data_IF_426437049078
#
_entry.id   IF_426437049078
#
_cell.length_a   1.000
_cell.length_b   1.000
_cell.length_c   1.000
_cell.angle_alpha   90.00
_cell.angle_beta   90.00
_cell.angle_gamma   90.00
#
_symmetry.space_group_name_H-M   'P 1'
#
loop_
_entity.id
_entity.type
_entity.pdbx_description
1 polymer ?
#
# COMPACT_ATOMS: atom_id res chain seq x y z
N UNK A 1 -14.70 23.75 -19.33
CA UNK A 1 -13.73 22.89 -18.32
C UNK A 1 -13.06 22.00 -17.43
N UNK A 2 -12.01 21.35 -17.86
CA UNK A 2 -11.68 19.84 -17.46
C UNK A 2 -11.26 20.18 -15.86
N UNK A 3 -12.27 19.54 -15.14
CA UNK A 3 -11.53 19.41 -13.96
C UNK A 3 -9.85 19.04 -13.66
N UNK A 4 -9.19 19.81 -13.32
CA UNK A 4 -7.96 18.55 -13.01
C UNK A 4 -8.04 18.05 -12.38
N UNK A 5 -7.15 16.39 -12.79
CA UNK A 5 -7.34 15.42 -11.84
C UNK A 5 -6.88 15.97 -10.85
N UNK A 6 -7.19 15.30 -9.55
CA UNK A 6 -6.78 15.76 -8.10
C UNK A 6 -5.62 15.34 -7.69
N UNK A 7 -4.31 16.05 -7.82
CA UNK A 7 -3.11 16.05 -7.48
C UNK A 7 -2.57 14.83 -5.92
N UNK A 8 -1.87 14.81 -5.63
CA UNK A 8 -1.20 13.56 -4.23
C UNK A 8 -2.09 14.59 -3.03
N UNK A 9 -1.92 15.77 -3.08
CA UNK A 9 -2.00 16.66 -1.94
C UNK A 9 -3.73 17.03 -1.81
N UNK A 10 -4.20 17.07 -2.83
CA UNK A 10 -5.75 17.02 -2.88
C UNK A 10 -6.41 15.48 -2.57
N UNK A 11 -5.73 14.71 -2.50
CA UNK A 11 -6.10 13.20 -2.52
C UNK A 11 -5.89 13.23 -1.16
N UNK A 12 -4.98 13.57 -0.49
CA UNK A 12 -4.33 13.45 0.90
C UNK A 12 -5.51 14.28 1.87
N UNK A 13 -5.33 15.44 1.49
CA UNK A 13 -6.65 16.47 2.17
C UNK A 13 -8.11 16.24 2.12
N UNK A 14 -8.43 15.28 0.96
CA UNK A 14 -9.69 15.14 1.14
C UNK A 14 -10.28 13.42 1.46
N UNK A 15 -8.79 12.77 1.98
CA UNK A 15 -8.73 11.71 2.69
C UNK A 15 -8.62 11.60 4.35
N UNK A 16 -8.13 12.73 4.69
CA UNK A 16 -7.76 12.97 6.21
C UNK A 16 -9.48 13.98 6.48
N UNK A 17 -10.18 14.33 5.57
CA UNK A 17 -11.40 15.00 5.99
C UNK A 17 -12.24 13.95 5.96
N UNK A 18 -12.13 13.49 5.18
CA UNK A 18 -13.40 12.22 4.93
C UNK A 18 -12.99 11.64 6.23
N UNK A 19 -12.02 10.54 6.26
CA UNK A 19 -11.57 9.41 7.31
C UNK A 19 -11.52 10.34 8.72
N UNK A 20 -11.37 11.30 8.97
CA UNK A 20 -11.12 12.21 10.55
C UNK A 20 -9.68 11.79 11.08
N UNK A 21 -8.92 11.53 10.10
CA UNK A 21 -8.15 10.84 10.39
C UNK A 21 -6.34 11.49 9.72
N UNK A 22 -5.21 10.99 10.29
CA UNK A 22 -4.31 11.46 9.80
C UNK A 22 -3.42 10.00 9.70
N UNK A 23 -4.28 9.07 9.88
CA UNK A 23 -3.08 7.55 9.92
C UNK A 23 -2.31 7.49 8.32
N UNK A 24 -0.60 7.03 8.06
CA UNK A 24 -0.28 6.89 7.36
C UNK A 24 -0.37 5.09 7.16
N UNK A 25 -0.85 4.22 6.72
CA UNK A 25 -0.72 2.87 6.67
C UNK A 25 0.64 2.35 6.09
N UNK A 26 1.63 1.54 7.16
CA UNK A 26 2.45 1.21 6.66
C UNK A 26 2.19 -0.35 6.14
N UNK A 27 3.30 -0.93 4.87
CA UNK A 27 2.58 -2.06 4.50
C UNK A 27 3.89 -2.59 4.37
N UNK A 28 4.60 -2.99 5.41
CA UNK A 28 6.22 -3.77 5.53
C UNK A 28 5.86 -5.29 5.95
N UNK A 29 5.16 -6.36 4.62
CA UNK A 29 5.24 -7.71 5.09
C UNK A 29 6.56 -8.61 5.06
N UNK A 30 6.68 -9.46 6.42
CA UNK A 30 7.56 -10.20 6.39
C UNK A 30 6.38 -11.74 6.36
N UNK A 31 7.31 -12.58 5.20
CA UNK A 31 6.30 -13.73 5.09
C UNK A 31 5.81 -14.71 6.07
N UNK A 32 7.43 -14.65 6.91
CA UNK A 32 7.10 -15.80 8.52
C UNK A 32 6.60 -14.76 9.33
N UNK A 33 5.98 -13.80 9.36
CA UNK A 33 4.93 -13.31 10.08
C UNK A 33 3.61 -13.29 10.21
N UNK A 34 3.11 -13.70 8.64
CA UNK A 34 1.99 -13.58 8.28
C UNK A 34 1.26 -14.77 9.36
N UNK A 35 -0.57 -14.60 9.38
CA UNK A 35 -1.40 -15.79 10.32
C UNK A 35 -1.13 -16.81 10.08
N UNK A 36 -1.41 -17.80 10.45
CA UNK A 36 -1.52 -19.33 9.68
C UNK A 36 -2.29 -19.59 8.94
N UNK A 37 -3.29 -19.03 8.75
CA UNK A 37 -4.22 -18.91 7.31
C UNK A 37 -3.48 -18.73 6.15
N UNK A 38 -2.48 -18.10 6.13
CA UNK A 38 -1.64 -18.00 4.91
C UNK A 38 -0.28 -19.17 4.69
N UNK A 39 -0.93 -20.06 4.83
CA UNK A 39 0.20 -21.90 4.67
C UNK A 39 1.46 -21.69 3.82
N UNK A 40 1.33 -21.18 3.02
CA UNK A 40 2.54 -20.92 2.00
C UNK A 40 3.38 -19.99 2.37
N UNK A 41 3.31 -18.85 2.86
CA UNK A 41 4.05 -17.46 3.40
C UNK A 41 4.90 -17.54 2.23
N UNK A 42 3.97 -17.17 1.53
CA UNK A 42 5.35 -16.57 -0.26
C UNK A 42 4.19 -15.09 -0.52
N UNK A 43 4.88 -14.96 -1.57
CA UNK A 43 4.65 -13.77 -1.97
C UNK A 43 2.77 -13.41 -2.17
N UNK A 44 2.32 -14.65 -2.84
CA UNK A 44 0.54 -14.61 -3.33
C UNK A 44 0.32 -14.50 -2.12
N UNK A 45 0.22 -15.05 -0.80
CA UNK A 45 -0.02 -14.71 0.29
C UNK A 45 0.47 -13.56 0.79
N UNK A 46 1.71 -12.79 0.66
CA UNK A 46 1.95 -11.33 1.44
C UNK A 46 0.51 -10.51 0.54
N UNK A 47 0.12 -10.40 -0.81
CA UNK A 47 -0.69 -9.78 -1.54
C UNK A 47 -1.92 -10.01 -1.02
N UNK A 48 -2.35 -11.36 -1.04
CA UNK A 48 -3.21 -11.39 -0.10
C UNK A 48 -3.81 -10.99 1.01
N UNK A 49 -2.77 -11.06 1.59
CA UNK A 49 -2.91 -10.44 3.77
C UNK A 49 -3.34 -9.01 3.63
N UNK A 50 -2.15 -8.60 2.64
CA UNK A 50 -2.03 -6.87 2.56
C UNK A 50 -3.60 -6.39 2.16
N UNK A 51 -4.05 -6.89 0.70
CA UNK A 51 -5.35 -6.66 0.25
C UNK A 51 -6.52 -6.94 1.64
N UNK A 52 -6.28 -8.04 2.21
CA UNK A 52 -7.40 -8.09 3.51
C UNK A 52 -7.26 -7.12 4.45
N UNK A 53 -5.95 -6.54 4.81
CA UNK A 53 -5.82 -5.06 5.73
C UNK A 53 -6.48 -3.69 5.21
N UNK A 54 -6.50 -3.70 4.11
CA UNK A 54 -6.29 -2.47 2.96
C UNK A 54 -8.29 -2.57 3.01
N UNK A 55 -8.95 -3.61 2.78
CA UNK A 55 -10.30 -3.73 2.88
C UNK A 55 -10.86 -3.27 3.93
N UNK A 56 -10.06 -4.04 5.31
CA UNK A 56 -10.35 -4.09 6.56
C UNK A 56 -10.44 -2.37 7.13
N UNK A 57 -9.17 -1.59 6.62
CA UNK A 57 -9.39 -0.16 7.39
C UNK A 57 -9.48 1.03 6.46
N UNK A 58 -10.00 0.87 5.53
CA UNK A 58 -10.08 1.71 4.21
C UNK A 58 -10.75 3.38 4.38
N UNK A 59 -11.84 2.62 5.37
CA UNK A 59 -12.41 4.08 5.65
C UNK A 59 -11.75 4.84 7.26
N UNK A 60 -10.33 4.47 7.57
CA UNK A 60 -9.66 5.07 8.99
C UNK A 60 -8.24 5.90 8.64
N UNK A 61 -7.77 4.96 6.40
CA UNK A 61 -6.52 5.10 6.39
C UNK A 61 -6.56 6.88 5.93
N UNK A 62 -5.80 7.58 5.82
CA UNK A 62 -5.43 8.53 4.65
C UNK A 62 -4.45 8.20 3.73
N UNK A 63 -3.27 7.51 3.74
CA UNK A 63 -2.31 7.31 2.91
C UNK A 63 -1.85 6.02 3.21
N UNK A 64 -1.26 5.20 2.00
CA UNK A 64 -0.20 4.23 1.92
C UNK A 64 1.00 3.86 2.07
N UNK A 65 1.73 3.69 2.33
CA UNK A 65 3.50 3.97 2.38
C UNK A 65 4.22 2.31 2.27
N UNK A 66 3.56 1.68 1.24
CA UNK A 66 4.43 0.12 0.95
C UNK A 66 6.15 0.40 1.41
N UNK A 67 7.08 0.00 1.96
CA UNK A 67 8.28 -0.24 2.12
C UNK A 67 8.61 -1.20 0.89
N UNK A 68 9.30 -0.65 -0.22
CA UNK A 68 9.97 -1.70 -1.36
C UNK A 68 10.82 -2.91 -0.76
N UNK A 69 11.47 -2.71 0.39
CA UNK A 69 12.73 -2.96 0.38
C UNK A 69 12.24 -4.66 1.16
N UNK A 70 10.56 -5.06 1.56
CA UNK A 70 9.85 -6.18 2.58
C UNK A 70 9.61 -7.13 0.73
N UNK A 71 9.22 -6.01 -0.49
CA UNK A 71 8.70 -6.87 -1.28
C UNK A 71 9.94 -6.99 -1.86
N UNK A 72 11.18 -6.60 -2.54
CA UNK A 72 12.66 -6.44 -3.09
C UNK A 72 12.89 -7.82 -2.58
N UNK A 73 13.19 -8.15 -1.61
CA UNK A 73 13.63 -9.66 -0.65
C UNK A 73 12.86 -10.88 -0.86
N UNK A 74 11.96 -10.68 -1.51
CA UNK A 74 11.42 -12.04 -2.05
C UNK A 74 11.14 -12.16 -3.73
N UNK A 75 12.21 -11.19 -4.75
CA UNK A 75 12.66 -11.11 -5.67
C UNK A 75 11.58 -10.73 -6.77
N UNK A 76 11.38 -11.01 -7.75
CA UNK A 76 10.19 -10.94 -8.66
C UNK A 76 8.46 -10.95 -8.35
N UNK A 77 8.44 -12.14 -7.80
CA UNK A 77 7.49 -12.78 -7.37
C UNK A 77 7.28 -11.64 -6.13
N UNK A 78 7.92 -11.19 -5.43
CA UNK A 78 7.48 -9.66 -4.22
C UNK A 78 7.30 -8.63 -4.67
N UNK A 79 7.87 -8.13 -6.09
CA UNK A 79 7.51 -6.94 -7.01
C UNK A 79 6.30 -7.68 -7.89
N UNK A 80 5.52 -8.63 -8.09
CA UNK A 80 4.42 -8.64 -9.11
C UNK A 80 3.20 -8.95 -7.61
N UNK A 81 3.68 -8.87 -6.29
CA UNK A 81 2.44 -8.81 -4.88
C UNK A 81 2.65 -7.56 -4.62
N UNK A 82 4.09 -6.62 -4.56
CA UNK A 82 3.37 -5.19 -4.54
C UNK A 82 2.77 -4.63 -5.38
N UNK A 83 2.78 -4.95 -6.73
CA UNK A 83 1.49 -4.80 -8.43
C UNK A 83 0.27 -4.94 -7.51
N UNK A 84 0.19 -5.95 -7.43
CA UNK A 84 -1.35 -6.47 -6.90
C UNK A 84 -1.65 -5.94 -5.02
N UNK A 85 -1.24 -5.38 -4.34
CA UNK A 85 -0.87 -4.98 -3.06
C UNK A 85 -1.32 -3.31 -3.91
N UNK A 86 -1.23 -2.83 -4.02
CA UNK A 86 -1.44 -1.47 -5.06
C UNK A 86 -2.49 -1.35 -6.04
N UNK A 87 -3.23 -2.24 -6.25
CA UNK A 87 -4.39 -2.36 -7.09
C UNK A 87 -5.39 -2.40 -6.28
N UNK A 88 -4.87 -2.76 -4.77
CA UNK A 88 -6.33 -3.25 -3.84
C UNK A 88 -6.37 -1.82 -2.83
N UNK A 89 -5.74 -0.38 -3.14
CA UNK A 89 -5.16 0.51 -2.46
C UNK A 89 -6.61 1.51 -2.89
N UNK A 90 -7.69 1.38 -2.07
CA UNK A 90 -9.10 2.06 -1.86
C UNK A 90 -8.93 3.30 -2.99
N UNK A 91 -9.79 3.57 -3.86
CA UNK A 91 -9.34 4.78 -4.72
C UNK A 91 -9.37 6.01 -3.69
N UNK A 92 -8.86 7.10 -4.39
CA UNK A 92 -8.87 8.66 -3.82
C UNK A 92 -7.95 8.37 -2.42
N UNK A 93 -6.98 7.40 -1.83
CA UNK A 93 -6.09 7.21 -1.00
C UNK A 93 -4.98 7.35 -1.89
N UNK A 94 -3.87 8.28 -1.66
CA UNK A 94 -2.65 8.06 -2.37
C UNK A 94 -1.53 7.19 -1.98
N UNK A 95 -0.55 7.01 -2.25
CA UNK A 95 0.22 5.96 -2.14
C UNK A 95 1.75 6.76 -2.07
N UNK A 96 2.64 6.38 -0.73
CA UNK A 96 3.37 7.13 -0.97
C UNK A 96 4.88 5.87 -0.93
N UNK A 97 5.72 5.66 -2.43
CA UNK A 97 6.51 4.41 -2.76
C UNK A 97 7.30 4.90 -1.56
N UNK A 98 7.82 4.14 -0.22
CA UNK A 98 8.88 3.92 0.65
C UNK A 98 10.09 3.32 -0.02
N UNK A 99 10.26 3.57 -1.23
CA UNK A 99 11.53 3.22 -2.19
C UNK A 99 13.04 3.62 -1.68
N UNK A 100 13.39 4.69 -1.04
CA UNK A 100 14.45 5.64 -0.85
C UNK A 100 15.23 5.50 -1.80
N UNK A 101 14.73 6.17 -3.30
CA UNK A 101 15.44 6.18 -4.07
C UNK A 101 16.24 7.00 -4.35
N UNK A 102 17.20 7.38 -4.89
CA UNK A 102 18.10 8.54 -5.09
C UNK A 102 19.54 8.25 -6.06
N UNK A 103 19.38 8.45 -7.41
CA UNK A 103 20.09 8.21 -8.55
C UNK A 103 20.71 9.37 -8.84
N UNK A 104 21.03 9.69 -10.01
CA UNK A 104 21.30 10.38 -11.10
C UNK A 104 20.33 10.77 -12.14
N UNK A 105 19.69 12.02 -12.69
CA UNK A 105 18.81 11.97 -13.37
C UNK A 105 19.58 12.54 -15.24
#
# INVERSE_FOLDING_TARGET
MAIPNPNFFDRLGKAQKRNKSLLCLGLDPEPSKLPDIFKKRNAADVARFNKAILESCGDLICAVKPNWAFYEAMGIDGLKALEKTLEAVPSGIPIIADAKRGDIG
#
